data_IF_149741199716
#
_entry.id   IF_149741199716
#
_cell.length_a   1.000
_cell.length_b   1.000
_cell.length_c   1.000
_cell.angle_alpha   90.00
_cell.angle_beta   90.00
_cell.angle_gamma   90.00
#
_symmetry.space_group_name_H-M   'P 1'
#
loop_
_entity.id
_entity.type
_entity.pdbx_description
1 polymer ?
#
# COMPACT_ATOMS: atom_id res chain seq x y z
N UNK A 1 -4.27 -13.18 5.58
CA UNK A 1 -4.14 -12.13 6.05
C UNK A 1 -2.71 -11.56 5.57
N UNK A 2 -2.15 -10.22 5.70
CA UNK A 2 -1.01 -10.54 4.60
C UNK A 2 0.01 -11.06 4.83
N UNK A 3 0.46 -11.56 6.21
CA UNK A 3 1.78 -12.13 6.74
C UNK A 3 1.34 -13.82 6.76
N UNK A 4 0.64 -14.13 6.32
CA UNK A 4 0.02 -15.43 6.73
C UNK A 4 -0.23 -15.90 8.22
N UNK A 5 0.40 -14.79 9.55
CA UNK A 5 0.28 -15.01 10.64
C UNK A 5 -0.86 -15.27 11.38
N UNK A 6 -0.91 -15.86 12.36
CA UNK A 6 -2.17 -16.35 13.36
C UNK A 6 -1.77 -15.14 14.13
N UNK A 7 -3.30 -14.92 15.04
CA UNK A 7 -3.26 -13.67 15.65
C UNK A 7 -2.01 -14.18 16.91
N UNK A 8 -2.11 -15.43 17.56
CA UNK A 8 -1.12 -15.61 18.59
C UNK A 8 0.73 -15.23 17.77
N UNK A 9 0.71 -15.49 16.73
CA UNK A 9 2.27 -15.81 16.73
C UNK A 9 2.65 -14.16 16.20
N UNK A 10 1.81 -13.33 15.43
CA UNK A 10 1.43 -11.77 15.34
C UNK A 10 2.07 -11.33 16.87
N UNK A 11 0.86 -11.89 17.83
CA UNK A 11 1.36 -11.08 19.32
C UNK A 11 2.98 -11.52 19.76
N UNK A 12 3.34 -12.59 19.85
CA UNK A 12 4.75 -12.85 19.78
C UNK A 12 6.03 -12.35 19.22
N UNK A 13 5.68 -12.08 18.37
CA UNK A 13 6.75 -11.52 17.53
C UNK A 13 6.46 -10.23 17.45
N UNK A 14 5.42 -9.67 17.38
CA UNK A 14 5.47 -7.94 18.01
C UNK A 14 5.79 -7.81 19.37
N UNK A 15 5.52 -8.47 20.26
CA UNK A 15 5.84 -8.56 21.75
C UNK A 15 7.55 -8.58 21.65
N UNK A 16 8.42 -9.58 20.81
CA UNK A 16 9.65 -9.30 20.89
C UNK A 16 9.88 -8.23 20.28
N UNK A 17 9.70 -7.49 19.10
CA UNK A 17 9.79 -6.39 18.26
C UNK A 17 9.95 -5.36 19.48
N UNK A 18 8.84 -4.90 20.17
CA UNK A 18 8.88 -4.11 21.22
C UNK A 18 9.97 -4.49 22.29
N UNK A 19 10.01 -5.52 23.38
CA UNK A 19 11.12 -5.66 23.82
C UNK A 19 12.62 -5.50 24.23
N UNK A 20 12.73 -5.78 22.34
CA UNK A 20 14.08 -4.93 21.77
C UNK A 20 15.42 -5.80 21.73
N UNK A 21 15.20 -7.27 22.37
CA UNK A 21 16.41 -8.34 22.88
C UNK A 21 17.11 -8.36 21.25
N UNK A 22 17.90 -7.34 20.73
CA UNK A 22 18.72 -6.70 19.53
C UNK A 22 19.43 -6.59 19.56
N UNK A 23 20.86 -7.68 18.81
CA UNK A 23 21.98 -7.33 18.51
C UNK A 23 22.47 -5.97 17.53
N UNK A 24 21.82 -4.88 17.49
CA UNK A 24 22.02 -3.90 16.67
C UNK A 24 23.05 -2.83 17.05
N UNK A 25 23.77 -2.75 16.14
CA UNK A 25 24.96 -1.66 16.50
C UNK A 25 24.70 -0.19 16.99
N UNK A 26 25.09 0.13 17.55
CA UNK A 26 24.50 1.82 18.32
C UNK A 26 22.75 1.72 18.24
N UNK A 27 21.92 0.93 18.26
CA UNK A 27 21.00 0.90 19.05
C UNK A 27 20.42 0.00 20.06
N UNK A 28 19.74 0.51 20.75
CA UNK A 28 19.04 -0.14 21.79
C UNK A 28 17.82 -0.32 22.29
N UNK A 29 16.86 -0.93 22.39
CA UNK A 29 15.80 -0.75 22.66
C UNK A 29 14.65 -1.55 22.04
N UNK A 30 13.48 -1.64 21.96
CA UNK A 30 12.40 -2.02 21.13
C UNK A 30 12.58 -1.14 19.84
N UNK A 31 12.12 -1.83 18.57
CA UNK A 31 12.10 -1.24 17.10
C UNK A 31 10.95 -0.54 16.70
N UNK A 32 9.46 -0.88 17.80
CA UNK A 32 8.14 -0.32 17.51
C UNK A 32 7.57 0.01 19.00
N UNK A 33 6.90 0.74 18.69
CA UNK A 33 5.96 1.13 19.74
C UNK A 33 4.82 0.37 20.32
N UNK A 34 4.22 0.39 21.89
CA UNK A 34 3.52 -1.08 22.54
C UNK A 34 2.45 -1.40 21.23
N UNK A 35 2.31 -2.53 21.06
CA UNK A 35 1.57 -3.03 20.60
C UNK A 35 0.33 -3.23 20.66
N UNK A 36 0.01 -3.09 22.09
CA UNK A 36 -1.81 -3.22 22.24
C UNK A 36 -1.92 -1.88 22.51
N UNK A 37 -2.49 -1.38 21.45
CA UNK A 37 -3.25 -0.25 21.34
C UNK A 37 -4.38 -0.08 20.43
N UNK A 38 -5.20 0.72 20.39
CA UNK A 38 -6.57 1.12 19.26
C UNK A 38 -6.23 2.16 18.60
N UNK A 39 -4.89 3.27 19.04
CA UNK A 39 -4.68 4.39 19.08
C UNK A 39 -4.09 4.52 17.25
N UNK A 40 -4.56 5.17 16.62
CA UNK A 40 -3.68 5.54 15.29
C UNK A 40 -3.26 7.11 15.37
N UNK A 41 -2.89 7.69 16.30
CA UNK A 41 -2.15 9.27 16.35
C UNK A 41 -0.86 8.62 16.25
N UNK A 42 -0.24 9.63 15.87
CA UNK A 42 1.44 9.72 15.59
C UNK A 42 1.82 10.84 16.44
N UNK A 43 2.81 10.75 17.29
CA UNK A 43 3.44 11.56 17.82
C UNK A 43 3.87 12.82 17.06
N UNK A 44 4.12 13.99 17.67
CA UNK A 44 4.98 15.14 16.25
C UNK A 44 6.67 14.74 16.44
N UNK A 45 7.09 13.93 17.29
CA UNK A 45 8.36 13.91 16.93
C UNK A 45 8.54 12.52 15.87
N UNK A 46 7.63 11.70 15.70
CA UNK A 46 7.91 10.58 14.98
C UNK A 46 7.51 11.08 13.72
N UNK A 47 6.31 12.33 13.65
CA UNK A 47 6.14 12.76 12.14
C UNK A 47 7.44 13.60 11.92
N UNK A 48 8.00 14.33 12.57
CA UNK A 48 9.27 14.93 11.85
C UNK A 48 9.77 14.12 11.78
N UNK A 49 10.67 13.00 12.31
CA UNK A 49 11.50 11.13 11.68
C UNK A 49 10.50 10.93 10.49
N UNK A 50 9.40 11.19 10.21
CA UNK A 50 9.16 10.29 9.30
C UNK A 50 8.78 11.20 8.08
N UNK A 51 8.98 12.68 8.07
CA UNK A 51 9.23 13.44 7.07
C UNK A 51 10.38 13.97 6.52
N UNK A 52 11.43 13.68 7.45
CA UNK A 52 12.83 13.32 7.01
C UNK A 52 13.50 12.20 6.22
N UNK A 53 12.69 11.09 6.54
CA UNK A 53 13.10 9.71 6.31
C UNK A 53 12.56 9.85 4.87
N UNK A 54 11.12 10.39 4.61
CA UNK A 54 10.64 10.46 3.10
C UNK A 54 11.10 11.35 2.77
N UNK A 55 11.87 12.35 2.85
CA UNK A 55 12.56 13.55 1.92
C UNK A 55 13.42 13.24 1.45
N UNK A 56 14.30 12.46 2.17
CA UNK A 56 15.82 11.91 2.18
C UNK A 56 15.35 10.37 0.81
N UNK A 57 14.55 9.91 1.06
CA UNK A 57 14.56 7.91 0.33
C UNK A 57 14.02 8.67 -1.17
N UNK A 58 12.96 9.18 -1.03
CA UNK A 58 11.78 10.03 -1.94
C UNK A 58 11.60 11.01 -2.44
N UNK A 59 12.58 11.64 -1.99
CA UNK A 59 12.18 13.30 -2.19
C UNK A 59 11.16 13.96 -1.80
N UNK A 60 11.18 15.67 -2.09
CA UNK A 60 10.02 16.63 -1.63
C UNK A 60 8.63 16.15 -2.31
N UNK A 61 8.33 15.36 -3.36
CA UNK A 61 7.07 15.26 -3.95
C UNK A 61 6.39 14.44 -2.85
N UNK A 62 7.21 13.89 -2.46
CA UNK A 62 6.04 12.32 -1.52
C UNK A 62 5.89 12.82 -0.27
N UNK A 63 6.23 14.53 0.30
CA UNK A 63 6.24 14.90 1.53
C UNK A 63 4.63 15.82 1.44
N UNK A 64 3.73 15.59 2.58
CA UNK A 64 3.10 16.41 2.69
C UNK A 64 3.21 17.86 3.15
N UNK A 65 2.28 18.60 2.60
CA UNK A 65 2.34 20.05 3.49
C UNK A 65 1.93 20.17 5.15
N UNK A 66 1.35 19.06 5.22
CA UNK A 66 0.94 19.24 6.61
C UNK A 66 0.74 17.95 6.75
N UNK A 67 1.14 17.41 8.66
CA UNK A 67 1.17 16.00 8.58
C UNK A 67 -0.57 15.32 8.48
N UNK A 68 -0.25 14.00 8.29
CA UNK A 68 -1.66 13.98 8.21
C UNK A 68 -2.07 12.52 9.59
N UNK A 69 -3.29 13.74 10.14
CA UNK A 69 -3.77 13.24 10.85
C UNK A 69 -5.17 12.46 10.96
N UNK A 70 -5.03 10.55 12.30
CA UNK A 70 -6.39 9.58 11.79
C UNK A 70 -7.38 10.28 13.00
N UNK A 71 -8.73 9.88 12.83
CA UNK A 71 -9.28 9.80 14.16
C UNK A 71 -9.61 8.67 14.28
N UNK A 72 -8.92 7.99 15.78
CA UNK A 72 -9.56 6.97 16.49
C UNK A 72 -11.55 6.36 16.15
N UNK A 73 -11.80 5.56 16.12
CA UNK A 73 -12.99 5.31 15.89
C UNK A 73 -13.84 4.81 17.63
N UNK A 74 -12.74 4.52 18.52
CA UNK A 74 -13.08 4.47 19.78
C UNK A 74 -13.55 5.53 20.77
N UNK A 75 -14.95 5.44 20.92
CA UNK A 75 -15.67 6.25 21.51
C UNK A 75 -14.64 6.94 22.81
N UNK A 76 -13.61 5.95 23.48
CA UNK A 76 -13.29 5.80 24.92
C UNK A 76 -11.49 5.64 24.52
N UNK A 77 -11.53 6.08 23.31
CA UNK A 77 -10.07 5.75 22.96
C UNK A 77 -8.81 6.96 23.76
N UNK A 78 -8.23 6.14 25.14
CA UNK A 78 -7.39 7.05 25.79
C UNK A 78 -6.15 7.31 25.05
N UNK A 79 -6.66 9.02 25.04
CA UNK A 79 -5.54 9.63 24.04
C UNK A 79 -3.66 9.83 24.74
N UNK A 80 -3.73 8.75 25.44
CA UNK A 80 -2.07 8.96 26.16
C UNK A 80 -1.93 7.61 25.02
N UNK A 81 -2.10 6.77 24.08
CA UNK A 81 -1.73 5.82 23.54
C UNK A 81 -1.00 6.52 22.44
N UNK A 82 -0.01 5.87 21.88
CA UNK A 82 0.51 6.20 19.84
C UNK A 82 0.02 4.69 19.47
N UNK A 83 0.16 4.87 18.07
CA UNK A 83 0.03 3.90 17.07
C UNK A 83 1.02 3.24 16.67
N UNK A 84 0.79 1.54 16.34
CA UNK A 84 2.27 0.91 16.31
C UNK A 84 2.87 1.64 15.17
N UNK A 85 4.26 1.51 15.74
CA UNK A 85 4.92 2.27 14.38
C UNK A 85 6.48 1.87 14.89
N UNK A 86 7.50 2.81 13.84
CA UNK A 86 8.95 2.26 14.28
C UNK A 86 9.04 3.18 15.58
N UNK A 87 9.88 3.03 16.53
CA UNK A 87 10.43 3.87 17.58
C UNK A 87 11.12 4.93 16.83
N UNK A 88 11.94 4.24 15.66
CA UNK A 88 12.88 5.37 15.24
C UNK A 88 12.96 4.80 13.49
N UNK A 89 12.26 5.83 12.78
CA UNK A 89 12.20 5.48 11.96
C UNK A 89 13.50 5.32 10.59
N UNK A 90 14.93 5.95 11.10
CA UNK A 90 15.84 6.12 10.65
C UNK A 90 16.49 4.48 10.61
N UNK A 91 15.65 3.86 11.75
CA UNK A 91 15.88 2.43 11.85
C UNK A 91 15.73 1.68 10.00
N UNK A 92 15.72 1.57 9.10
CA UNK A 92 15.08 1.19 7.91
C UNK A 92 15.41 -0.39 7.97
N UNK A 93 14.02 -1.06 7.45
CA UNK A 93 14.40 -2.83 7.13
C UNK A 93 15.22 -3.05 6.85
N UNK A 94 16.01 -2.39 5.58
CA UNK A 94 17.62 -3.11 5.06
C UNK A 94 18.37 -3.28 6.01
N UNK A 95 18.46 -2.17 7.03
CA UNK A 95 19.81 -1.76 7.93
C UNK A 95 19.40 -2.68 8.86
N UNK A 96 17.92 -3.32 9.49
CA UNK A 96 17.62 -4.43 10.31
C UNK A 96 17.89 -5.68 10.33
N UNK A 97 17.61 -5.93 9.13
CA UNK A 97 17.39 -7.50 8.96
C UNK A 97 18.28 -8.31 9.13
N UNK A 98 19.39 -8.33 9.10
CA UNK A 98 20.59 -9.16 9.40
C UNK A 98 20.40 -9.27 11.16
N UNK A 99 19.91 -9.00 11.86
CA UNK A 99 19.68 -8.56 13.31
C UNK A 99 18.44 -8.87 13.81
N UNK A 100 17.52 -9.49 12.59
CA UNK A 100 16.12 -10.02 13.08
C UNK A 100 15.78 -11.29 12.53
N UNK A 101 14.92 -11.72 13.18
CA UNK A 101 14.39 -13.25 12.98
C UNK A 101 13.66 -13.26 11.37
N UNK A 102 13.37 -13.89 10.37
CA UNK A 102 12.41 -14.06 9.20
C UNK A 102 11.22 -13.07 9.76
N UNK A 103 10.57 -13.62 10.89
CA UNK A 103 9.03 -13.50 10.83
C UNK A 103 9.29 -11.74 11.52
N UNK A 104 10.49 -11.45 12.48
CA UNK A 104 10.50 -10.28 13.35
C UNK A 104 10.34 -9.48 11.66
N UNK A 105 11.48 -9.53 11.10
CA UNK A 105 11.82 -8.50 9.77
C UNK A 105 10.36 -8.47 8.94
N UNK A 106 9.63 -9.39 8.31
CA UNK A 106 8.65 -9.50 8.00
C UNK A 106 7.60 -8.43 8.41
N UNK A 107 7.42 -8.48 10.32
CA UNK A 107 6.25 -8.10 10.96
C UNK A 107 6.65 -6.27 10.86
N UNK A 108 8.14 -6.37 11.13
CA UNK A 108 8.90 -4.62 11.19
C UNK A 108 8.71 -4.09 9.69
N UNK A 109 9.01 -4.95 8.79
CA UNK A 109 8.63 -4.53 7.57
C UNK A 109 6.88 -3.78 7.28
N UNK A 110 6.40 -4.40 7.53
CA UNK A 110 5.38 -4.10 7.20
C UNK A 110 4.95 -2.99 8.24
N UNK A 111 4.94 -2.77 9.12
CA UNK A 111 4.70 -1.52 10.58
C UNK A 111 5.51 -0.63 9.88
N UNK A 112 7.22 -0.49 9.23
CA UNK A 112 7.97 0.58 9.15
C UNK A 112 6.95 1.00 8.18
N UNK A 113 6.91 0.11 6.60
CA UNK A 113 6.48 0.52 5.49
C UNK A 113 4.76 1.50 5.62
N UNK A 114 3.90 0.78 5.94
CA UNK A 114 2.83 1.17 6.65
C UNK A 114 2.52 2.73 7.51
N UNK A 115 3.50 2.74 8.77
CA UNK A 115 3.64 3.76 9.27
C UNK A 115 4.20 5.04 8.47
N UNK A 116 5.16 4.92 7.75
CA UNK A 116 5.97 5.72 6.59
C UNK A 116 4.75 6.58 5.68
N UNK A 117 4.17 5.15 4.44
CA UNK A 117 2.98 5.17 3.79
C UNK A 117 1.97 6.22 4.25
N UNK A 118 1.85 6.24 5.73
CA UNK A 118 0.55 7.07 6.04
C UNK A 118 0.78 8.26 6.30
N UNK A 119 2.07 9.25 6.10
CA UNK A 119 3.11 10.31 5.95
C UNK A 119 3.02 10.84 4.62
N UNK A 120 3.02 9.69 3.47
CA UNK A 120 3.24 10.31 2.39
C UNK A 120 2.22 10.83 1.36
N UNK A 121 2.31 11.25 0.33
CA UNK A 121 1.47 12.57 -0.40
C UNK A 121 0.74 10.88 -1.21
N UNK A 122 -0.66 11.03 -1.55
CA UNK A 122 -1.79 10.51 -2.52
C UNK A 122 -0.92 9.76 -3.21
N UNK A 123 -1.10 8.38 -4.08
CA UNK A 123 -1.07 8.46 -5.79
C UNK A 123 -2.00 9.12 -6.53
N UNK A 124 -1.34 9.36 -7.42
CA UNK A 124 -2.30 9.68 -8.54
C UNK A 124 -2.84 9.05 -10.17
N UNK A 125 -3.52 8.63 -9.86
CA UNK A 125 -4.02 7.21 -10.66
C UNK A 125 -4.84 8.08 -11.85
N UNK A 126 -4.95 7.84 -12.96
CA UNK A 126 -5.50 8.06 -14.16
C UNK A 126 -6.18 6.75 -14.62
N UNK A 127 -7.39 6.86 -14.69
CA UNK A 127 -8.41 5.91 -15.16
C UNK A 127 -9.23 6.59 -16.18
N UNK A 128 -9.16 5.52 -17.08
CA UNK A 128 -9.74 5.31 -18.88
C UNK A 128 -11.05 4.36 -18.54
N UNK A 129 -12.10 4.95 -19.53
CA UNK A 129 -13.18 3.70 -19.30
C UNK A 129 -13.29 3.93 -20.97
N UNK A 130 -14.03 3.05 -21.62
CA UNK A 130 -14.20 2.84 -23.20
C UNK A 130 -15.43 2.03 -23.12
N UNK A 131 -16.68 2.59 -23.46
CA UNK A 131 -17.64 2.01 -24.12
C UNK A 131 -17.98 2.21 -25.29
N UNK A 132 -18.39 0.91 -25.58
CA UNK A 132 -18.87 0.54 -27.19
C UNK A 132 -19.87 -0.37 -27.73
N UNK A 133 -20.49 0.94 -27.79
CA UNK A 133 -22.10 0.26 -28.55
C UNK A 133 -22.00 -1.18 -29.94
N UNK A 134 -22.16 -1.80 -30.05
CA UNK A 134 -22.58 -2.59 -30.83
C UNK A 134 -23.76 -3.18 -31.38
N UNK A 135 -24.10 -3.84 -32.39
CA UNK A 135 -25.75 -4.62 -32.62
C UNK A 135 -26.33 -2.82 -33.52
N UNK A 136 -27.16 -3.57 -33.93
CA UNK A 136 -28.04 -2.56 -35.34
C UNK A 136 -28.32 -1.46 -34.64
N UNK A 137 -28.94 -1.62 -33.66
CA UNK A 137 -29.91 -0.72 -32.36
C UNK A 137 -29.00 -0.53 -31.37
N UNK A 138 -27.82 -0.75 -31.72
CA UNK A 138 -26.57 -0.54 -30.25
C UNK A 138 -27.37 -1.06 -29.48
N UNK A 139 -27.72 -2.31 -28.95
CA UNK A 139 -28.43 -3.37 -28.19
C UNK A 139 -27.33 -4.33 -27.17
N UNK A 140 -26.23 -3.91 -27.50
CA UNK A 140 -24.99 -4.43 -26.86
C UNK A 140 -24.38 -3.28 -26.61
N UNK A 141 -23.72 -3.12 -24.63
CA UNK A 141 -22.71 -2.03 -24.71
C UNK A 141 -21.75 -2.97 -24.22
N UNK A 142 -20.24 -2.99 -24.42
CA UNK A 142 -19.45 -3.22 -24.03
C UNK A 142 -18.26 -2.38 -22.86
N UNK A 143 -17.76 -2.61 -21.77
CA UNK A 143 -16.90 -1.65 -21.09
C UNK A 143 -15.35 -2.41 -21.19
N UNK A 144 -14.16 -1.27 -21.52
CA UNK A 144 -13.08 -1.66 -21.36
C UNK A 144 -12.44 -0.47 -20.35
N UNK A 145 -11.73 -1.07 -19.06
CA UNK A 145 -11.15 -0.42 -18.06
C UNK A 145 -9.77 -0.77 -18.04
N UNK A 146 -8.81 0.83 -18.22
CA UNK A 146 -7.58 0.63 -18.09
C UNK A 146 -7.60 1.52 -16.99
N UNK A 147 -5.78 1.18 -16.18
CA UNK A 147 -5.44 2.49 -15.50
C UNK A 147 -3.72 2.65 -15.83
N UNK A 148 -3.62 4.03 -15.39
CA UNK A 148 -2.45 3.93 -15.45
C UNK A 148 -1.88 5.03 -14.08
N UNK A 149 -0.70 4.37 -13.13
CA UNK A 149 -0.49 5.23 -12.44
C UNK A 149 0.64 6.73 -12.80
N UNK A 150 0.21 7.99 -12.60
CA UNK A 150 0.63 9.24 -12.87
C UNK A 150 1.83 9.45 -11.72
N UNK A 151 1.48 8.68 -11.08
CA UNK A 151 2.92 9.32 -9.82
C UNK A 151 1.87 8.39 -8.43
N UNK A 152 3.47 7.76 -8.34
CA UNK A 152 2.67 6.63 -7.16
C UNK A 152 2.79 7.06 -5.84
N UNK A 153 3.35 8.26 -5.48
CA UNK A 153 2.66 8.55 -4.10
C UNK A 153 3.38 7.33 -2.98
N UNK A 154 2.47 7.36 -1.99
CA UNK A 154 2.67 6.63 -1.12
C UNK A 154 2.88 4.72 -1.61
N UNK A 155 1.93 4.54 -2.66
CA UNK A 155 2.38 3.06 -2.92
C UNK A 155 3.75 2.76 -3.84
N UNK A 156 4.24 3.85 -3.95
CA UNK A 156 6.06 3.64 -3.28
C UNK A 156 6.71 2.88 -2.35
N UNK A 157 5.63 3.15 -1.33
CA UNK A 157 6.29 1.84 0.04
C UNK A 157 5.35 1.08 0.33
N UNK A 158 4.31 1.58 -0.30
CA UNK A 158 2.95 0.23 0.52
C UNK A 158 2.24 -0.19 -0.26
N UNK A 159 1.70 -0.99 -0.71
CA UNK A 159 0.83 -1.72 -1.92
C UNK A 159 0.33 -2.48 -0.71
N UNK A 160 -1.20 -3.09 -0.88
CA UNK A 160 -1.80 -3.67 -0.19
C UNK A 160 -2.25 -5.30 -1.16
N UNK A 161 -1.58 -5.01 -2.16
CA UNK A 161 -1.08 -6.16 -2.95
C UNK A 161 -0.18 -6.78 -3.23
N UNK A 162 0.87 -6.51 -2.65
CA UNK A 162 2.34 -7.02 -2.78
C UNK A 162 2.16 -8.50 -1.90
N UNK A 163 2.03 -9.10 -2.59
CA UNK A 163 2.66 -10.50 -1.73
C UNK A 163 4.48 -10.35 -2.43
N UNK A 164 5.32 -11.09 -1.78
CA UNK A 164 6.92 -10.73 -1.99
C UNK A 164 7.28 -11.00 -3.09
N UNK A 165 6.54 -11.32 -4.45
CA UNK A 165 6.92 -11.90 -5.76
C UNK A 165 7.08 -10.15 -6.65
N UNK A 166 6.27 -9.36 -6.68
CA UNK A 166 5.94 -8.02 -7.76
C UNK A 166 6.52 -6.95 -7.53
N UNK A 167 7.59 -6.79 -7.89
CA UNK A 167 8.60 -5.71 -7.91
C UNK A 167 7.95 -4.71 -8.68
N UNK A 168 6.88 -4.55 -9.22
CA UNK A 168 6.70 -3.52 -10.04
C UNK A 168 5.02 -3.18 -10.20
N UNK A 169 4.68 -2.24 -10.04
CA UNK A 169 3.53 -1.76 -10.33
C UNK A 169 3.16 -1.27 -11.81
N UNK A 170 3.78 -2.00 -12.70
CA UNK A 170 3.85 -1.92 -13.59
C UNK A 170 2.94 -3.22 -14.47
N UNK A 171 2.91 -3.60 -14.14
CA UNK A 171 2.19 -5.26 -14.39
C UNK A 171 0.47 -5.12 -14.06
N UNK A 172 0.08 -3.97 -13.23
CA UNK A 172 -1.48 -3.71 -13.58
C UNK A 172 -1.70 -2.19 -14.54
N UNK A 173 -0.70 -2.11 -14.81
CA UNK A 173 -1.00 -0.56 -16.06
C UNK A 173 -1.94 -1.52 -17.35
N UNK A 174 -3.00 -1.48 -16.92
CA UNK A 174 -3.92 -1.70 -18.30
C UNK A 174 -3.71 -0.58 -19.27
N UNK A 175 -3.21 -0.28 -19.80
CA UNK A 175 -3.14 1.01 -21.22
C UNK A 175 -3.98 0.55 -22.29
N UNK A 176 -5.49 1.60 -22.10
CA UNK A 176 -6.27 0.99 -23.31
C UNK A 176 -5.68 2.18 -24.36
N UNK A 177 -5.75 1.51 -25.73
CA UNK A 177 -5.65 2.19 -27.07
C UNK A 177 -6.25 4.06 -26.82
N UNK A 178 -5.72 5.28 -27.66
CA UNK A 178 -6.52 5.89 -27.67
C UNK A 178 -7.50 5.88 -28.65
N UNK A 179 -8.66 5.81 -28.27
CA UNK A 179 -10.02 6.49 -29.43
C UNK A 179 -10.79 7.12 -29.47
N UNK A 180 -11.04 7.43 -30.28
CA UNK A 180 -12.02 9.47 -30.23
C UNK A 180 -13.39 8.58 -30.35
N UNK A 181 -14.49 9.94 -29.71
CA UNK A 181 -15.54 9.27 -29.52
C UNK A 181 -16.31 9.49 -30.71
N UNK A 182 -16.88 8.17 -31.03
CA UNK A 182 -17.87 8.23 -32.48
C UNK A 182 -17.14 7.61 -33.05
N UNK A 183 -15.86 6.90 -32.97
CA UNK A 183 -14.93 6.21 -33.77
C UNK A 183 -15.69 4.67 -33.92
N UNK A 184 -15.84 4.13 -35.52
CA UNK A 184 -16.47 2.93 -35.86
C UNK A 184 -15.49 2.17 -35.59
N UNK A 185 -15.42 0.58 -35.08
CA UNK A 185 -14.04 -0.32 -34.68
C UNK A 185 -14.74 -1.75 -35.25
N UNK A 186 -14.02 -1.36 -35.98
CA UNK A 186 -14.01 -3.18 -36.82
C UNK A 186 -14.05 -4.19 -35.75
N UNK A 187 -14.90 -5.02 -35.26
CA UNK A 187 -14.18 -6.25 -34.88
C UNK A 187 -13.55 -7.25 -35.45
N UNK A 188 -12.16 -7.63 -35.27
CA UNK A 188 -11.47 -8.44 -35.64
C UNK A 188 -11.66 -10.02 -35.31
N UNK A 189 -11.69 -10.46 -36.65
CA UNK A 189 -11.99 -12.24 -36.10
C UNK A 189 -10.69 -12.71 -35.19
N UNK A 190 -11.66 -13.10 -33.72
CA UNK A 190 -11.36 -13.76 -33.12
C UNK A 190 -10.74 -15.38 -33.50
N UNK A 191 -9.42 -15.52 -33.64
CA UNK A 191 -9.00 -17.07 -33.68
C UNK A 191 -10.02 -18.20 -33.42
N UNK A 192 -10.42 -18.22 -31.86
CA UNK A 192 -11.68 -18.53 -31.42
C UNK A 192 -12.73 -18.13 -31.10
N UNK A 193 -14.32 -18.84 -31.35
CA UNK A 193 -15.16 -17.95 -30.95
C UNK A 193 -14.84 -17.52 -29.85
N UNK A 194 -15.70 -16.74 -29.45
CA UNK A 194 -15.96 -15.62 -28.35
C UNK A 194 -17.30 -16.40 -27.60
N UNK A 195 -17.04 -17.12 -26.65
CA UNK A 195 -17.91 -17.78 -25.64
C UNK A 195 -18.66 -16.75 -25.01
N UNK A 196 -20.13 -16.10 -25.26
CA UNK A 196 -20.77 -15.73 -25.39
C UNK A 196 -21.46 -15.30 -23.50
N UNK A 197 -21.69 -16.95 -23.11
CA UNK A 197 -21.59 -17.50 -22.04
C UNK A 197 -20.82 -16.66 -20.70
N UNK A 198 -19.55 -16.70 -20.70
CA UNK A 198 -18.19 -16.43 -20.34
C UNK A 198 -18.32 -14.80 -20.35
N UNK A 199 -18.35 -14.06 -21.49
CA UNK A 199 -18.81 -12.96 -21.17
C UNK A 199 -19.89 -12.30 -20.04
N UNK A 200 -21.05 -12.78 -19.62
CA UNK A 200 -22.18 -12.30 -19.33
C UNK A 200 -22.01 -13.41 -17.44
N UNK A 201 -21.41 -14.33 -17.36
CA UNK A 201 -21.65 -14.69 -16.05
C UNK A 201 -20.29 -13.64 -15.16
N UNK A 202 -20.87 -12.75 -14.92
CA UNK A 202 -20.28 -12.30 -13.24
C UNK A 202 -20.74 -13.15 -11.90
N UNK A 203 -19.89 -13.67 -10.93
CA UNK A 203 -20.19 -14.22 -9.91
C UNK A 203 -20.71 -13.18 -9.34
#
# INVERSE_FOLDING_TARGET
>A
LKLGFSVKRTMVVAQQLYEGNFDIPDYSGGLITYMRTDSVALADQALKQAKEVINSEFGKKYILKEPRKYKSRAVNAQEAHEAIRPVDFSQKPATVQTHLSHDQFRLYSLIWKRALASQMTAAEIARTTIKIEAGQEKEYLFEAQGQRVIFPGFLNVYSETDDEQSDTFSEKDVILPKVEQGKMLALKDPEEPIDMEKLFTKP
#
